data_IF_472021029399
#
_entry.id   IF_472021029399
#
_cell.length_a   1.000
_cell.length_b   1.000
_cell.length_c   1.000
_cell.angle_alpha   90.00
_cell.angle_beta   90.00
_cell.angle_gamma   90.00
#
_symmetry.space_group_name_H-M   'P 1'
#
loop_
_entity.id
_entity.type
_entity.pdbx_description
1 polymer ?
#
# COMPACT_ATOMS: atom_id res chain seq x y z
N UNK A 1 3.49 -32.31 5.48
CA UNK A 1 3.97 -31.19 4.81
C UNK A 1 2.77 -29.84 4.75
N UNK A 2 2.85 -28.90 4.89
CA UNK A 2 1.22 -27.75 5.39
C UNK A 2 0.95 -27.30 3.78
N UNK A 3 0.34 -27.63 2.78
CA UNK A 3 -0.08 -27.30 1.46
C UNK A 3 -0.91 -26.24 1.95
N UNK A 4 -2.05 -26.16 3.09
CA UNK A 4 -2.25 -24.76 2.84
C UNK A 4 -1.81 -23.66 3.05
N UNK A 5 -0.19 -23.73 3.56
CA UNK A 5 1.02 -22.48 3.50
C UNK A 5 1.32 -22.09 2.63
N UNK A 6 1.40 -23.23 1.32
CA UNK A 6 1.92 -23.18 -0.25
C UNK A 6 1.28 -22.16 -0.89
N UNK A 7 -0.22 -22.89 -0.57
CA UNK A 7 -1.05 -21.75 -1.33
C UNK A 7 -1.81 -20.35 -0.73
N UNK A 8 -1.13 -20.13 0.41
CA UNK A 8 -1.44 -18.92 0.74
C UNK A 8 0.11 -18.00 0.15
N UNK A 9 1.11 -18.61 0.21
CA UNK A 9 2.15 -17.92 -0.41
C UNK A 9 2.06 -17.47 -1.85
N UNK A 10 1.60 -18.64 -2.40
CA UNK A 10 1.06 -18.51 -3.64
C UNK A 10 0.14 -17.34 -4.44
N UNK A 11 -1.05 -17.45 -3.43
CA UNK A 11 -1.74 -16.70 -3.84
C UNK A 11 -1.49 -14.93 -3.09
N UNK A 12 -0.63 -15.09 -2.42
CA UNK A 12 -0.04 -13.69 -1.89
C UNK A 12 1.15 -13.16 -2.37
N UNK A 13 2.06 -13.88 -3.48
CA UNK A 13 3.08 -13.97 -4.47
C UNK A 13 1.99 -12.90 -5.54
N UNK A 14 1.20 -13.96 -6.18
CA UNK A 14 0.40 -13.47 -7.19
C UNK A 14 -0.45 -12.43 -7.13
N UNK A 15 -0.91 -11.92 -5.85
CA UNK A 15 -1.48 -10.68 -5.73
C UNK A 15 -0.62 -9.68 -5.71
N UNK A 16 0.75 -9.88 -5.33
CA UNK A 16 2.08 -8.82 -5.13
C UNK A 16 2.61 -8.72 -6.62
N UNK A 17 2.28 -9.60 -7.71
CA UNK A 17 2.88 -9.55 -9.49
C UNK A 17 4.18 -10.42 -8.95
N UNK A 18 4.22 -10.78 -7.99
CA UNK A 18 5.63 -11.53 -7.69
C UNK A 18 5.80 -13.50 -7.99
N UNK A 19 4.56 -14.10 -8.34
CA UNK A 19 4.72 -15.08 -8.25
C UNK A 19 5.49 -15.56 -10.19
N UNK A 20 6.02 -16.13 -10.11
CA UNK A 20 6.69 -16.64 -11.74
C UNK A 20 5.08 -16.85 -12.26
N UNK A 21 5.97 -16.72 -14.11
CA UNK A 21 4.83 -16.84 -15.04
C UNK A 21 4.06 -18.29 -15.06
N UNK A 22 4.76 -19.30 -15.00
CA UNK A 22 3.74 -20.44 -14.64
C UNK A 22 3.45 -20.18 -13.31
N UNK A 23 3.70 -20.60 -12.22
CA UNK A 23 3.12 -20.05 -11.30
C UNK A 23 1.64 -19.17 -11.05
N UNK A 24 1.84 -17.98 -12.01
CA UNK A 24 0.75 -17.47 -11.94
C UNK A 24 -0.70 -17.29 -13.15
N UNK A 25 0.04 -18.11 -14.35
CA UNK A 25 -0.65 -18.98 -15.14
C UNK A 25 -1.64 -19.74 -14.64
N UNK A 26 -0.73 -20.90 -13.80
CA UNK A 26 -1.68 -22.03 -13.33
C UNK A 26 -2.65 -21.64 -11.83
N UNK A 27 -2.22 -20.63 -10.96
CA UNK A 27 -3.11 -19.77 -10.32
C UNK A 27 -3.87 -19.26 -10.77
N UNK A 28 -3.79 -18.41 -12.37
CA UNK A 28 -5.53 -17.48 -13.17
C UNK A 28 -6.03 -19.20 -13.60
N UNK A 29 -5.08 -20.07 -13.81
CA UNK A 29 -6.35 -20.98 -14.20
C UNK A 29 -6.98 -22.04 -12.98
N UNK A 30 -6.36 -21.73 -11.83
CA UNK A 30 -7.17 -22.26 -10.76
C UNK A 30 -8.50 -21.61 -10.00
N UNK A 31 -8.29 -20.25 -10.22
CA UNK A 31 -9.20 -18.81 -10.19
C UNK A 31 -10.60 -19.26 -11.16
N UNK A 32 -10.33 -19.71 -12.38
CA UNK A 32 -11.46 -19.95 -13.22
C UNK A 32 -12.30 -21.38 -13.07
N UNK A 33 -11.67 -22.00 -12.18
CA UNK A 33 -12.10 -23.29 -11.96
C UNK A 33 -12.66 -23.44 -10.70
N UNK A 34 -12.25 -23.07 -9.60
CA UNK A 34 -12.09 -22.82 -7.78
C UNK A 34 -12.98 -21.59 -7.59
N UNK A 35 -14.25 -21.64 -7.68
CA UNK A 35 -14.72 -20.41 -7.22
C UNK A 35 -14.94 -19.68 -5.63
N UNK A 36 -14.35 -20.71 -4.64
CA UNK A 36 -14.14 -20.40 -3.57
C UNK A 36 -13.06 -19.70 -3.45
N UNK A 37 -11.94 -20.31 -3.85
CA UNK A 37 -10.82 -19.80 -4.12
C UNK A 37 -10.89 -17.95 -4.59
N UNK A 38 -11.67 -17.81 -5.68
CA UNK A 38 -11.75 -16.69 -6.44
C UNK A 38 -12.56 -15.80 -5.38
N UNK A 39 -13.40 -15.64 -4.70
CA UNK A 39 -14.05 -15.22 -4.01
C UNK A 39 -13.12 -14.98 -2.13
N UNK A 40 -12.30 -15.94 -2.21
CA UNK A 40 -11.26 -15.84 -0.88
C UNK A 40 -10.55 -14.95 -1.86
N UNK A 41 -9.85 -14.63 -2.91
CA UNK A 41 -9.08 -13.79 -3.40
C UNK A 41 -9.58 -11.99 -3.68
N UNK A 42 -10.76 -12.44 -4.05
CA UNK A 42 -11.68 -10.90 -3.90
C UNK A 42 -11.70 -10.60 -2.47
N UNK A 43 -11.79 -11.04 -1.59
CA UNK A 43 -11.79 -10.44 -0.25
C UNK A 43 -10.69 -9.90 0.19
N UNK A 44 -9.43 -10.70 0.32
CA UNK A 44 -8.22 -10.27 0.46
C UNK A 44 -8.27 -8.99 -0.39
N UNK A 45 -7.92 -8.89 -1.10
CA UNK A 45 -7.85 -7.60 -2.32
C UNK A 45 -8.96 -6.27 -1.72
N UNK A 46 -9.82 -6.98 -1.76
CA UNK A 46 -10.39 -5.93 -0.64
C UNK A 46 -9.95 -5.15 0.56
N UNK A 47 -9.57 -6.01 1.42
CA UNK A 47 -9.31 -6.15 2.68
C UNK A 47 -7.84 -5.14 2.94
N UNK A 48 -7.15 -5.55 1.40
CA UNK A 48 -5.63 -4.57 1.11
C UNK A 48 -6.03 -3.39 0.86
N UNK A 49 -7.19 -3.13 -0.41
CA UNK A 49 -7.47 -1.61 -0.38
C UNK A 49 -8.16 -0.84 0.62
N UNK A 50 -8.96 -1.45 1.66
CA UNK A 50 -8.88 -0.29 2.56
C UNK A 50 -7.75 -0.36 3.78
N UNK A 51 -6.85 -1.12 3.86
CA UNK A 51 -5.78 -0.98 4.96
C UNK A 51 -4.96 -0.28 4.31
N UNK A 52 -4.71 -0.09 2.79
CA UNK A 52 -3.99 0.85 2.51
C UNK A 52 -4.43 2.13 2.08
N UNK A 53 -5.87 2.12 2.19
CA UNK A 53 -6.71 3.70 2.26
C UNK A 53 -6.75 4.62 3.38
N UNK A 54 -6.79 3.23 4.61
CA UNK A 54 -6.81 3.72 5.58
C UNK A 54 -5.05 4.42 6.12
N UNK A 55 -4.46 3.80 5.91
CA UNK A 55 -2.50 3.96 6.29
C UNK A 55 -2.32 5.30 5.65
N UNK A 56 -2.82 5.60 3.98
CA UNK A 56 -2.40 6.99 3.33
C UNK A 56 -3.28 8.17 4.17
N UNK A 57 -4.88 7.90 4.91
CA UNK A 57 -5.36 9.02 5.27
C UNK A 57 -4.68 9.19 6.86
N UNK A 58 -4.24 8.27 7.46
CA UNK A 58 -3.16 8.33 8.84
C UNK A 58 -1.87 9.12 8.14
N UNK A 59 -1.40 8.76 7.11
CA UNK A 59 -0.24 9.07 6.77
C UNK A 59 -0.12 10.53 6.64
N UNK A 60 -0.89 11.33 5.99
CA UNK A 60 -1.60 12.71 5.27
C UNK A 60 -2.37 13.32 6.72
N UNK A 61 -2.98 12.95 7.61
CA UNK A 61 -2.92 13.64 8.91
C UNK A 61 -1.57 13.85 9.50
N UNK A 62 -0.97 12.84 9.32
CA UNK A 62 0.71 13.00 10.34
C UNK A 62 1.47 14.39 9.50
N UNK A 63 1.64 14.39 8.18
CA UNK A 63 2.25 14.90 7.39
C UNK A 63 1.50 16.67 7.18
N UNK A 64 0.04 16.65 7.34
CA UNK A 64 -0.73 17.87 7.70
C UNK A 64 0.15 18.70 9.06
N UNK A 65 0.01 17.16 10.28
CA UNK A 65 0.04 18.16 11.45
C UNK A 65 1.85 18.66 11.57
N UNK A 66 2.68 17.77 10.99
CA UNK A 66 3.76 18.18 10.88
C UNK A 66 4.34 19.41 10.02
N UNK A 67 3.33 19.79 8.63
CA UNK A 67 3.75 20.79 8.34
C UNK A 67 2.89 22.35 9.08
N UNK A 68 2.00 21.75 9.62
CA UNK A 68 1.20 22.74 10.43
C UNK A 68 2.07 23.72 11.77
N UNK A 69 3.13 22.11 12.36
CA UNK A 69 3.46 22.97 13.46
C UNK A 69 5.11 23.57 12.62
N UNK A 70 5.52 23.10 11.45
CA UNK A 70 6.99 23.36 11.51
C UNK A 70 6.45 25.11 10.23
N UNK A 71 5.39 25.15 9.85
CA UNK A 71 4.80 26.49 9.08
C UNK A 71 4.31 27.64 9.82
N UNK A 72 3.63 26.87 11.03
CA UNK A 72 3.08 28.21 12.04
C UNK A 72 3.93 28.47 13.25
N UNK A 73 4.42 27.39 14.19
CA UNK A 73 5.32 27.43 15.45
C UNK A 73 6.69 28.36 15.27
N UNK A 74 6.69 29.64 15.67
CA UNK A 74 7.50 30.35 16.51
C UNK A 74 9.54 29.62 15.64
N UNK A 75 9.44 29.11 16.46
CA UNK A 75 10.73 28.00 17.14
C UNK A 75 10.89 27.53 15.60
N UNK A 76 10.32 27.18 14.37
CA UNK A 76 10.38 27.21 13.28
C UNK A 76 10.78 27.94 11.81
N UNK A 77 10.34 29.18 12.64
CA UNK A 77 10.53 30.45 11.24
C UNK A 77 11.71 30.12 10.54
N UNK A 78 13.40 29.94 10.79
CA UNK A 78 14.26 29.73 10.32
C UNK A 78 14.06 28.43 9.37
N UNK A 79 13.73 27.34 9.27
CA UNK A 79 13.33 26.03 8.63
C UNK A 79 12.38 26.62 7.95
N UNK A 80 10.99 27.40 7.92
CA UNK A 80 10.07 28.16 7.02
C UNK A 80 10.87 28.82 5.85
N UNK A 81 11.72 30.10 6.39
CA UNK A 81 12.53 30.89 5.51
C UNK A 81 13.59 30.06 4.27
N UNK A 82 14.10 29.27 4.85
CA UNK A 82 14.86 28.90 4.37
C UNK A 82 13.96 27.61 2.91
N UNK A 83 12.94 26.89 3.58
CA UNK A 83 12.19 26.43 2.57
C UNK A 83 11.58 27.24 1.38
N UNK A 84 11.01 28.02 2.06
CA UNK A 84 10.41 29.23 1.23
C UNK A 84 11.27 30.20 0.10
N UNK A 85 12.71 29.86 0.50
CA UNK A 85 13.54 30.57 -0.04
C UNK A 85 13.96 30.14 -1.32
N UNK A 86 14.05 28.42 -1.47
CA UNK A 86 14.29 27.83 -2.58
C UNK A 86 12.63 27.69 -3.75
N UNK A 87 11.57 28.26 -3.19
CA UNK A 87 10.73 28.29 -4.25
C UNK A 87 10.52 30.06 -4.79
N UNK A 88 11.84 30.86 -4.12
CA UNK A 88 11.14 32.34 -4.39
C UNK A 88 12.24 32.99 -5.14
N UNK A 89 12.69 31.90 -5.90
CA UNK A 89 13.62 33.14 -6.72
C UNK A 89 13.80 32.24 -8.27
N UNK A 90 12.04 32.97 -9.36
CA UNK A 90 12.70 33.56 -10.61
C UNK A 90 12.22 34.55 -11.11
#
# INVERSE_FOLDING_TARGET
>A
MRTSLNNLKLAEEYLKGQATPGDALLFEARLIIEPELQEQIQQQQHAYRLSHQYGRQQLKAQLEEVHERLFTLPRYAGFRRLVLGIFGKR
#
